data_IF_226103593863
#
_entry.id   IF_226103593863
#
_cell.length_a   1.000
_cell.length_b   1.000
_cell.length_c   1.000
_cell.angle_alpha   90.00
_cell.angle_beta   90.00
_cell.angle_gamma   90.00
#
_symmetry.space_group_name_H-M   'P 1'
#
loop_
_entity.id
_entity.type
_entity.pdbx_description
1 polymer ?
#
# COMPACT_ATOMS: atom_id res chain seq x y z
N UNK A 1 -7.66 -30.19 13.19
CA UNK A 1 -7.48 -28.69 13.43
C UNK A 1 -6.07 -28.80 13.95
N UNK A 2 -5.29 -29.04 13.27
CA UNK A 2 -3.74 -28.95 13.68
C UNK A 2 -3.51 -27.71 14.76
N UNK A 3 -3.17 -27.77 16.22
CA UNK A 3 -2.79 -27.05 16.84
C UNK A 3 -1.32 -26.20 16.62
N UNK A 4 -1.35 -25.23 16.15
CA UNK A 4 0.13 -23.94 15.64
C UNK A 4 0.58 -23.87 17.53
N UNK A 5 1.90 -24.67 16.74
CA UNK A 5 2.37 -24.39 18.61
C UNK A 5 2.54 -22.92 18.63
N UNK A 6 2.03 -22.65 19.73
CA UNK A 6 2.33 -21.32 20.06
C UNK A 6 4.11 -21.15 20.31
N UNK A 7 4.20 -19.93 19.67
CA UNK A 7 5.46 -19.22 20.25
C UNK A 7 6.22 -19.27 21.55
N UNK A 8 7.05 -20.15 21.90
CA UNK A 8 7.92 -20.31 23.38
C UNK A 8 7.60 -18.73 24.04
N UNK A 9 7.48 -18.83 25.48
CA UNK A 9 7.73 -17.87 26.19
C UNK A 9 9.12 -17.13 25.80
N UNK A 10 10.27 -18.58 25.59
CA UNK A 10 11.64 -18.35 25.47
C UNK A 10 12.00 -17.52 24.14
N UNK A 11 11.33 -17.35 23.59
CA UNK A 11 11.54 -16.46 22.10
C UNK A 11 10.90 -15.49 22.26
N UNK A 12 9.85 -15.29 22.88
CA UNK A 12 9.16 -13.66 23.09
C UNK A 12 10.40 -12.90 23.52
N UNK A 13 10.87 -13.56 24.85
CA UNK A 13 11.88 -13.09 25.78
C UNK A 13 13.37 -12.87 25.20
N UNK A 14 14.02 -13.45 24.27
CA UNK A 14 14.79 -12.95 22.78
C UNK A 14 14.19 -12.32 22.22
N UNK A 15 13.10 -12.44 21.45
CA UNK A 15 13.04 -11.39 20.70
C UNK A 15 12.89 -9.52 21.44
N UNK A 16 12.05 -9.80 22.37
CA UNK A 16 11.81 -8.67 23.12
C UNK A 16 13.87 -8.36 24.05
N UNK A 17 14.75 -8.64 24.38
CA UNK A 17 15.67 -8.81 24.25
C UNK A 17 16.67 -8.08 23.05
N UNK A 18 16.37 -8.49 21.46
CA UNK A 18 16.40 -8.00 20.75
C UNK A 18 16.36 -6.60 20.30
N UNK A 19 15.31 -6.49 20.56
CA UNK A 19 14.68 -5.24 20.35
C UNK A 19 15.43 -3.77 21.35
N UNK A 20 15.27 -4.57 22.72
CA UNK A 20 15.59 -3.77 24.07
C UNK A 20 17.18 -3.35 23.28
N UNK A 21 18.12 -4.09 22.54
CA UNK A 21 19.45 -3.56 22.51
C UNK A 21 19.35 -2.86 20.63
N UNK A 22 18.59 -3.16 20.03
CA UNK A 22 18.82 -2.36 18.89
C UNK A 22 18.90 -0.63 19.04
N UNK A 23 19.84 -0.59 18.11
CA UNK A 23 19.96 0.97 17.84
C UNK A 23 19.73 1.63 16.81
N UNK A 24 19.04 0.59 16.00
CA UNK A 24 18.23 1.56 14.83
C UNK A 24 16.86 0.25 14.73
N UNK A 25 16.19 0.25 15.32
CA UNK A 25 15.09 -0.58 15.44
C UNK A 25 14.39 -0.11 14.62
N UNK A 26 13.41 -1.38 13.49
CA UNK A 26 12.22 -1.05 12.94
C UNK A 26 11.26 -2.21 13.05
N UNK A 27 10.01 -1.54 13.05
CA UNK A 27 8.82 -2.52 13.34
C UNK A 27 8.16 -2.74 11.20
N UNK A 28 8.06 -3.86 11.25
CA UNK A 28 7.55 -4.29 9.25
C UNK A 28 6.52 -4.74 9.85
N UNK A 29 5.27 -4.27 9.27
CA UNK A 29 4.10 -4.89 9.19
C UNK A 29 2.96 -4.93 7.89
N UNK A 30 2.62 -6.27 7.80
CA UNK A 30 1.81 -6.31 6.73
C UNK A 30 0.68 -7.25 6.12
N UNK A 31 0.29 -7.44 5.48
CA UNK A 31 -1.54 -8.44 5.57
C UNK A 31 -1.68 -9.37 6.25
N UNK A 32 -0.79 -9.98 6.94
CA UNK A 32 -1.00 -10.80 7.78
C UNK A 32 -1.41 -10.29 9.21
N UNK A 33 -1.25 -9.30 9.42
CA UNK A 33 -1.13 -8.79 10.55
C UNK A 33 -3.05 -7.91 10.75
N UNK A 34 -3.14 -7.60 9.42
CA UNK A 34 -4.52 -7.02 9.16
C UNK A 34 -5.54 -7.99 9.04
N UNK A 35 -5.35 -9.42 8.68
CA UNK A 35 -6.19 -10.38 8.51
C UNK A 35 -6.02 -10.63 10.03
N UNK A 36 -5.07 -10.46 10.67
CA UNK A 36 -5.12 -11.32 11.96
C UNK A 36 -5.39 -10.52 13.22
N UNK A 37 -6.44 -8.89 12.47
CA UNK A 37 -6.78 -7.85 13.66
C UNK A 37 -5.88 -7.48 14.85
N UNK A 38 -4.75 -7.35 14.35
CA UNK A 38 -3.32 -7.36 15.43
C UNK A 38 -3.37 -5.61 15.78
N UNK A 39 -4.50 -4.80 14.60
CA UNK A 39 -4.06 -3.39 15.32
C UNK A 39 -4.10 -2.27 16.56
N UNK A 40 -4.75 -2.95 17.67
CA UNK A 40 -4.26 -2.29 18.45
C UNK A 40 -3.13 -3.07 19.57
N UNK A 41 -2.48 -4.37 19.23
CA UNK A 41 -1.56 -4.57 19.96
C UNK A 41 -0.41 -3.92 19.52
N UNK A 42 -0.59 -3.72 18.24
CA UNK A 42 0.55 -3.17 17.21
C UNK A 42 0.67 -1.26 17.35
N UNK A 43 0.03 -0.94 17.92
CA UNK A 43 -0.48 0.49 18.21
C UNK A 43 0.25 0.52 19.44
N UNK A 44 0.05 -0.40 20.28
CA UNK A 44 0.52 -0.30 22.01
C UNK A 44 1.53 -0.75 21.75
N UNK A 45 2.52 -1.44 21.39
CA UNK A 45 3.68 -2.00 20.80
C UNK A 45 4.69 -0.87 20.03
N UNK A 46 4.01 -0.10 19.09
CA UNK A 46 5.01 1.20 18.68
C UNK A 46 4.92 2.14 19.67
N UNK A 47 3.58 2.52 20.12
CA UNK A 47 3.70 3.59 21.15
C UNK A 47 4.54 3.60 22.50
N UNK A 48 4.58 2.40 22.84
CA UNK A 48 5.14 1.86 24.30
C UNK A 48 6.90 1.79 23.84
N UNK A 49 7.28 1.38 22.80
CA UNK A 49 8.73 1.73 22.35
C UNK A 49 9.05 2.53 21.63
N UNK A 50 8.43 2.93 20.65
CA UNK A 50 8.67 4.62 20.36
C UNK A 50 9.44 4.30 18.86
N UNK A 51 9.65 2.31 18.37
CA UNK A 51 10.13 2.29 17.62
C UNK A 51 9.51 2.38 16.26
N UNK A 52 10.10 3.48 15.19
CA UNK A 52 9.87 3.35 13.69
C UNK A 52 9.23 2.45 13.03
N UNK A 53 7.95 2.31 12.40
CA UNK A 53 7.24 1.33 11.48
C UNK A 53 7.39 1.58 10.35
N UNK A 54 7.05 0.58 9.21
CA UNK A 54 7.22 0.46 7.95
C UNK A 54 5.90 -0.78 7.75
N UNK A 55 4.74 -0.54 6.77
CA UNK A 55 3.46 -1.39 6.24
C UNK A 55 3.77 -1.60 5.13
N UNK A 56 3.88 -2.77 4.72
CA UNK A 56 3.44 -3.15 3.33
C UNK A 56 2.24 -2.48 3.13
N UNK A 57 2.07 -2.79 1.27
CA UNK A 57 0.91 -2.06 0.91
C UNK A 57 -0.45 -2.58 1.45
N UNK A 58 -0.52 -3.55 1.70
CA UNK A 58 -1.93 -4.25 2.63
C UNK A 58 -1.81 -4.27 3.70
N UNK A 59 -0.78 -3.74 4.04
CA UNK A 59 -0.74 -3.41 5.96
C UNK A 59 -1.04 -1.71 6.16
N UNK A 60 -0.89 -0.76 5.29
CA UNK A 60 -1.10 0.55 5.08
C UNK A 60 -2.79 0.37 6.23
N UNK A 61 -2.77 1.51 7.23
CA UNK A 61 -3.96 1.88 8.14
C UNK A 61 -3.95 1.44 9.12
N UNK A 62 -3.04 0.08 9.35
CA UNK A 62 -3.33 -0.66 10.76
C UNK A 62 -2.86 0.11 11.68
N UNK A 63 -1.95 0.78 11.23
CA UNK A 63 -1.88 2.44 12.00
C UNK A 63 -2.03 3.46 11.47
N UNK A 64 -2.59 4.50 10.94
CA UNK A 64 -2.14 5.60 10.29
C UNK A 64 -1.36 5.83 9.34
N UNK A 65 -0.87 6.11 8.08
CA UNK A 65 0.02 6.40 7.08
C UNK A 65 0.51 7.57 7.82
N UNK A 66 -0.06 8.90 8.15
CA UNK A 66 0.23 10.26 8.89
C UNK A 66 0.84 9.85 10.07
N UNK A 67 0.84 8.83 11.10
CA UNK A 67 1.64 8.71 11.97
C UNK A 67 3.10 8.87 12.40
N UNK A 68 3.60 9.82 13.30
CA UNK A 68 4.79 10.36 13.70
C UNK A 68 6.57 9.64 13.45
N UNK A 69 5.70 8.09 13.29
CA UNK A 69 6.69 6.68 13.45
C UNK A 69 6.35 6.06 12.40
N UNK A 70 5.77 6.42 11.29
CA UNK A 70 5.59 5.96 9.93
C UNK A 70 6.94 6.44 9.30
N UNK A 71 7.88 5.09 8.98
CA UNK A 71 8.64 5.48 7.96
C UNK A 71 8.44 5.17 6.30
N UNK A 72 7.55 5.37 5.90
CA UNK A 72 6.89 4.99 4.58
C UNK A 72 7.49 5.96 3.69
N UNK A 73 7.76 6.92 3.87
CA UNK A 73 8.37 8.12 3.20
C UNK A 73 9.77 7.78 3.10
N UNK A 74 10.44 7.30 4.18
CA UNK A 74 12.02 7.23 4.84
C UNK A 74 12.33 5.71 4.30
N UNK A 75 11.46 4.91 3.84
CA UNK A 75 11.42 3.18 3.65
C UNK A 75 13.12 2.98 2.95
N UNK A 76 13.64 3.80 2.18
CA UNK A 76 15.25 3.16 1.83
C UNK A 76 16.23 2.95 2.86
N UNK A 77 15.61 4.46 4.02
CA UNK A 77 16.62 4.93 4.74
C UNK A 77 16.12 3.82 5.81
N UNK A 78 15.62 3.52 6.17
CA UNK A 78 14.60 2.48 7.39
C UNK A 78 15.31 0.85 7.18
N UNK A 79 15.22 0.47 5.87
CA UNK A 79 15.72 -0.71 5.43
C UNK A 79 16.80 -0.63 5.44
N UNK A 80 17.49 0.40 4.84
CA UNK A 80 18.65 -0.12 4.41
C UNK A 80 20.05 0.18 5.58
N UNK A 81 19.21 0.83 6.66
CA UNK A 81 20.38 1.17 8.16
C UNK A 81 19.70 0.66 9.13
N UNK A 82 18.45 0.02 9.35
CA UNK A 82 18.07 -0.49 10.84
C UNK A 82 18.98 -1.74 10.64
N UNK A 83 19.45 -2.24 12.35
CA UNK A 83 20.43 -3.38 13.18
C UNK A 83 19.10 -4.12 13.54
N UNK A 84 18.06 -3.89 13.54
CA UNK A 84 16.97 -4.90 14.19
C UNK A 84 15.52 -4.51 13.58
N UNK A 85 14.98 -5.37 12.97
CA UNK A 85 13.30 -5.55 12.22
C UNK A 85 12.62 -6.56 13.21
N UNK A 86 11.68 -6.01 13.32
CA UNK A 86 10.15 -7.05 14.02
C UNK A 86 9.85 -6.68 12.55
N UNK A 87 9.54 -8.26 11.95
CA UNK A 87 8.23 -8.50 10.93
C UNK A 87 6.96 -8.96 11.39
N UNK A 88 6.17 -8.28 11.27
CA UNK A 88 4.94 -9.23 11.82
C UNK A 88 3.87 -8.91 10.45
N UNK A 89 3.46 -10.54 10.69
CA UNK A 89 2.30 -10.78 9.67
C UNK A 89 2.21 -10.58 7.94
N UNK A 90 3.88 -10.34 7.59
CA UNK A 90 4.38 -11.00 6.77
C UNK A 90 5.42 -11.27 5.98
N UNK A 91 5.54 -11.55 4.89
CA UNK A 91 6.86 -12.58 4.12
C UNK A 91 8.03 -11.70 3.61
N UNK A 92 9.30 -11.94 4.70
CA UNK A 92 9.93 -11.29 3.36
C UNK A 92 10.81 -13.02 2.69
N UNK A 93 10.42 -12.84 1.70
CA UNK A 93 10.15 -14.03 0.75
C UNK A 93 12.21 -14.32 0.53
N UNK A 94 12.88 -13.41 0.79
CA UNK A 94 14.55 -13.41 0.60
C UNK A 94 15.72 -13.20 1.79
N UNK A 95 14.88 -12.95 3.21
CA UNK A 95 15.96 -12.97 3.62
C UNK A 95 15.95 -13.80 5.23
N UNK A 96 16.56 -14.60 5.28
CA UNK A 96 16.74 -15.02 6.44
C UNK A 96 16.52 -15.04 7.84
N UNK A 97 15.33 -14.99 8.70
CA UNK A 97 15.61 -14.53 10.05
C UNK A 97 16.27 -14.82 10.99
N UNK A 98 16.59 -13.99 11.69
CA UNK A 98 17.53 -14.46 12.93
C UNK A 98 17.36 -15.07 14.03
N UNK A 99 15.45 -15.15 13.85
CA UNK A 99 14.84 -15.44 15.38
C UNK A 99 12.98 -15.75 14.63
N UNK A 100 12.69 -16.48 14.40
CA UNK A 100 11.58 -17.16 14.07
C UNK A 100 10.11 -16.71 15.17
N UNK A 101 9.11 -16.84 14.70
CA UNK A 101 8.12 -16.16 15.69
C UNK A 101 6.78 -17.38 15.34
N UNK A 102 6.67 -17.99 15.47
CA UNK A 102 5.24 -19.13 15.08
C UNK A 102 4.27 -18.65 15.96
N UNK A 103 2.99 -18.16 15.30
CA UNK A 103 1.53 -18.03 15.94
C UNK A 103 0.84 -17.15 15.22
N UNK A 104 -0.24 -16.69 15.46
CA UNK A 104 -1.01 -15.62 15.74
C UNK A 104 -0.49 -14.55 15.68
N UNK A 105 -0.64 -13.74 14.71
CA UNK A 105 -0.07 -12.42 14.97
C UNK A 105 -0.55 -11.74 15.86
N UNK A 106 -1.77 -11.55 16.06
CA UNK A 106 -1.85 -10.82 17.27
C UNK A 106 -1.66 -11.43 18.74
N UNK A 107 -2.18 -12.52 18.54
CA UNK A 107 -1.86 -13.08 19.85
C UNK A 107 0.19 -12.90 20.60
N UNK A 108 1.04 -13.50 19.42
CA UNK A 108 2.47 -13.10 18.94
C UNK A 108 2.71 -11.46 20.35
N UNK A 109 2.22 -10.56 19.11
CA UNK A 109 2.05 -9.10 19.45
C UNK A 109 1.80 -8.93 20.63
N UNK A 110 0.45 -9.73 21.29
CA UNK A 110 0.34 -9.49 22.74
C UNK A 110 1.22 -9.90 23.94
N UNK A 111 1.92 -11.21 23.32
CA UNK A 111 2.68 -11.85 24.29
C UNK A 111 3.83 -10.52 24.31
N UNK A 112 4.18 -9.84 23.25
CA UNK A 112 5.76 -9.03 23.42
C UNK A 112 5.77 -7.92 24.25
N UNK A 113 4.15 -7.43 23.83
CA UNK A 113 3.49 -6.04 24.67
C UNK A 113 3.89 -7.05 26.35
N UNK A 114 3.31 -8.06 26.51
CA UNK A 114 3.32 -8.34 28.07
C UNK A 114 4.21 -8.84 28.30
N UNK A 115 5.36 -9.03 27.65
CA UNK A 115 6.58 -8.96 28.22
C UNK A 115 7.38 -7.79 28.23
N UNK A 116 7.33 -6.28 28.22
CA UNK A 116 7.53 -5.30 27.80
C UNK A 116 7.13 -4.96 28.94
N UNK A 117 7.85 -4.24 29.97
CA UNK A 117 7.67 -4.25 31.37
C UNK A 117 7.96 -2.79 32.02
N UNK A 118 8.82 -1.87 30.96
CA UNK A 118 9.40 -1.22 31.29
C UNK A 118 8.79 0.15 30.22
N UNK A 119 8.94 1.71 30.45
CA UNK A 119 8.57 2.12 29.72
C UNK A 119 9.38 3.45 30.03
N UNK A 120 10.25 4.32 29.28
CA UNK A 120 10.37 4.13 27.34
C UNK A 120 11.38 2.38 27.70
N UNK A 121 11.01 1.71 26.62
CA UNK A 121 11.63 0.40 26.71
C UNK A 121 12.82 0.20 25.88
N UNK A 122 12.42 1.00 24.97
CA UNK A 122 13.85 1.26 24.13
C UNK A 122 14.06 2.70 23.20
N UNK A 123 13.39 2.40 21.99
CA UNK A 123 13.86 4.16 21.16
C UNK A 123 12.51 4.86 22.04
N UNK A 124 13.05 6.07 22.89
CA UNK A 124 12.72 6.72 22.95
C UNK A 124 12.20 7.91 21.92
N UNK A 125 11.30 9.00 21.93
CA UNK A 125 11.10 10.40 21.00
C UNK A 125 12.23 10.99 20.57
N UNK A 126 13.34 11.18 21.54
CA UNK A 126 14.53 11.86 21.58
C UNK A 126 15.98 10.99 21.24
N UNK A 127 15.82 9.60 20.35
CA UNK A 127 16.54 8.97 19.96
C UNK A 127 16.73 9.14 18.46
N UNK A 128 18.43 9.52 18.29
CA UNK A 128 18.48 9.77 17.25
C UNK A 128 18.19 8.92 16.34
N UNK A 129 17.45 7.59 15.81
CA UNK A 129 17.34 6.93 14.74
C UNK A 129 15.75 7.53 14.77
N UNK A 130 15.11 7.45 15.45
CA UNK A 130 13.87 7.98 15.53
C UNK A 130 14.03 9.39 14.43
N UNK A 131 14.39 10.34 15.27
CA UNK A 131 15.03 11.68 14.38
C UNK A 131 15.76 11.97 13.21
N UNK A 132 16.63 10.79 13.02
CA UNK A 132 16.74 10.83 11.53
C UNK A 132 15.68 10.18 10.34
N UNK A 133 14.64 9.00 11.18
CA UNK A 133 13.79 8.44 10.23
C UNK A 133 12.54 9.87 9.85
N UNK A 134 11.96 10.77 10.75
CA UNK A 134 11.64 11.89 10.70
C UNK A 134 12.04 12.77 9.97
N UNK A 135 12.84 12.97 10.34
CA UNK A 135 13.69 14.08 9.26
C UNK A 135 13.82 13.83 8.04
N UNK A 136 13.96 12.41 7.68
CA UNK A 136 14.06 11.97 6.30
C UNK A 136 12.88 11.51 5.51
N UNK A 137 11.90 11.56 6.44
CA UNK A 137 10.70 11.15 6.17
C UNK A 137 9.69 12.23 5.38
N UNK A 138 10.21 13.24 6.84
CA UNK A 138 9.16 14.60 6.49
C UNK A 138 10.14 15.60 5.07
N UNK A 139 11.22 15.39 4.96
CA UNK A 139 12.18 16.00 3.95
C UNK A 139 11.20 14.89 2.34
N UNK A 140 11.04 13.84 2.30
CA UNK A 140 10.66 12.83 1.14
C UNK A 140 9.12 13.46 1.27
N UNK A 141 8.27 13.37 2.06
CA UNK A 141 6.97 13.94 2.04
C UNK A 141 6.75 15.80 1.73
N UNK A 142 7.59 16.32 2.38
CA UNK A 142 7.60 17.90 1.59
C UNK A 142 7.83 18.03 0.18
N UNK A 143 8.91 17.26 -0.65
CA UNK A 143 9.00 17.14 -2.03
C UNK A 143 8.03 15.92 -2.63
N UNK A 144 6.76 15.17 -2.53
CA UNK A 144 6.48 14.49 -2.83
C UNK A 144 5.17 15.65 -2.44
N UNK A 145 4.62 16.72 -1.72
CA UNK A 145 3.69 17.50 -1.60
C UNK A 145 3.66 18.53 -2.60
N UNK A 146 4.92 19.10 -2.83
CA UNK A 146 5.78 20.10 -3.78
C UNK A 146 5.32 20.03 -5.29
N UNK A 147 5.40 18.43 -5.39
CA UNK A 147 5.23 17.59 -6.54
C UNK A 147 3.37 17.68 -6.74
N UNK A 148 2.86 17.43 -5.99
CA UNK A 148 1.61 16.97 -6.05
C UNK A 148 0.73 18.21 -6.33
N UNK A 149 1.34 19.26 -5.97
CA UNK A 149 0.94 21.00 -5.46
C UNK A 149 0.85 21.18 -7.35
N UNK A 150 1.21 20.70 -8.56
CA UNK A 150 1.14 21.36 -9.44
C UNK A 150 -0.13 20.65 -10.28
N UNK A 151 -0.90 21.60 -10.55
CA UNK A 151 -1.80 20.82 -11.50
C UNK A 151 -1.26 20.58 -13.40
N UNK A 152 -0.99 19.44 -13.70
CA UNK A 152 -0.42 18.89 -15.03
C UNK A 152 -1.33 18.64 -15.66
N UNK A 153 -1.17 19.47 -16.94
CA UNK A 153 -1.99 18.88 -18.04
C UNK A 153 -1.86 19.02 -19.84
N UNK A 154 -0.97 18.32 -20.19
CA UNK A 154 -2.22 16.36 -19.99
C UNK A 154 -1.68 15.79 -18.94
N UNK A 155 -2.72 15.15 -18.17
CA UNK A 155 -2.56 14.69 -16.89
C UNK A 155 -1.24 13.57 -16.81
N UNK A 156 -0.13 13.75 -15.68
CA UNK A 156 0.62 12.98 -15.48
C UNK A 156 0.08 12.12 -14.32
N UNK A 157 1.09 10.94 -13.76
CA UNK A 157 0.06 10.10 -12.98
C UNK A 157 0.06 10.89 -11.03
N UNK A 158 0.41 12.08 -11.02
CA UNK A 158 0.68 12.36 -9.56
C UNK A 158 -0.96 13.48 -9.43
N UNK A 159 -0.81 14.60 -10.35
CA UNK A 159 -2.45 15.43 -10.15
C UNK A 159 -3.39 14.44 -10.37
N UNK A 160 -4.23 13.71 -10.88
CA UNK A 160 -4.97 13.22 -10.50
C UNK A 160 -4.80 12.02 -9.55
N UNK A 161 -3.60 11.20 -9.21
CA UNK A 161 -3.52 10.99 -7.39
C UNK A 161 -3.69 11.58 -6.75
N UNK A 162 -3.76 12.81 -6.82
CA UNK A 162 -3.67 14.01 -5.76
C UNK A 162 -5.24 14.30 -5.33
N UNK A 163 -6.21 14.31 -6.12
CA UNK A 163 -7.45 14.59 -7.06
C UNK A 163 -8.20 13.53 -6.00
N UNK A 164 -7.65 12.32 -6.47
CA UNK A 164 -8.15 10.79 -5.43
C UNK A 164 -7.89 10.87 -4.41
N UNK A 165 -6.50 10.93 -3.58
CA UNK A 165 -6.26 11.07 -2.27
C UNK A 165 -6.95 12.02 -1.55
N UNK A 166 -7.41 13.45 -1.74
CA UNK A 166 -8.19 14.38 -1.33
C UNK A 166 -9.03 13.96 -1.47
N UNK A 167 -9.85 13.64 -2.56
CA UNK A 167 -11.43 13.07 -2.64
C UNK A 167 -11.89 11.94 -1.24
N UNK A 168 -10.84 10.74 -1.72
CA UNK A 168 -10.71 9.83 -0.46
C UNK A 168 -10.54 10.30 0.77
N UNK A 169 -9.61 10.90 1.56
CA UNK A 169 -9.80 11.94 2.34
C UNK A 169 -10.75 12.62 2.67
N UNK A 170 -11.48 12.74 2.35
CA UNK A 170 -12.88 13.99 2.55
C UNK A 170 -13.87 13.42 2.54
N UNK A 171 -13.94 12.15 2.66
CA UNK A 171 -15.52 11.28 3.24
C UNK A 171 -15.29 10.82 3.95
N UNK A 172 -13.74 10.76 5.20
CA UNK A 172 -14.11 10.40 6.44
C UNK A 172 -14.16 9.31 7.13
N UNK A 173 -14.98 9.12 8.14
CA UNK A 173 -15.06 7.36 8.72
C UNK A 173 -16.44 7.06 8.57
N UNK A 174 -16.64 5.90 7.83
CA UNK A 174 -15.67 4.77 7.52
C UNK A 174 -14.68 5.31 6.34
N UNK A 175 -13.39 4.85 6.72
CA UNK A 175 -12.92 5.35 5.29
C UNK A 175 -13.36 4.38 3.79
N UNK A 176 -12.79 4.87 2.70
CA UNK A 176 -13.34 4.45 1.41
C UNK A 176 -12.15 3.29 1.36
N UNK A 177 -12.95 1.70 1.39
CA UNK A 177 -12.12 0.85 0.80
C UNK A 177 -11.48 1.08 -0.81
N UNK A 178 -10.33 1.43 -1.00
CA UNK A 178 -9.57 1.38 -2.12
C UNK A 178 -8.63 0.15 -2.72
N UNK A 179 -9.10 0.11 -4.05
CA UNK A 179 -8.66 -1.60 -4.36
C UNK A 179 -7.79 -0.34 -5.77
N UNK A 180 -6.17 -0.93 -5.95
CA UNK A 180 -5.79 -0.27 -6.71
C UNK A 180 -4.87 -1.69 -6.94
N UNK A 181 -4.64 -1.49 -8.88
CA UNK A 181 -3.60 -2.42 -9.69
C UNK A 181 -3.26 -1.58 -10.79
N UNK A 182 -2.28 -2.25 -11.44
CA UNK A 182 -2.00 -1.67 -12.52
C UNK A 182 0.11 -1.66 -12.32
N UNK A 183 0.87 -0.91 -13.28
CA UNK A 183 2.47 -0.94 -13.00
C UNK A 183 1.99 0.41 -12.38
N UNK A 184 2.51 1.36 -13.01
CA UNK A 184 2.97 3.12 -12.34
C UNK A 184 1.58 3.17 -11.37
N UNK A 185 0.20 3.23 -12.26
CA UNK A 185 -0.53 3.32 -11.18
C UNK A 185 -0.94 3.04 -9.74
N UNK A 186 -0.30 1.85 -9.88
CA UNK A 186 -0.19 1.14 -8.16
C UNK A 186 1.01 1.24 -7.25
N UNK A 187 1.69 1.69 -7.97
CA UNK A 187 3.36 2.27 -7.38
C UNK A 187 3.23 3.88 -7.36
N UNK A 188 3.12 4.58 -7.71
CA UNK A 188 2.58 5.74 -7.71
C UNK A 188 1.39 5.76 -6.34
N UNK A 189 0.06 5.01 -6.73
CA UNK A 189 -0.87 5.33 -5.73
C UNK A 189 -0.56 4.49 -4.29
N UNK A 190 0.57 3.65 -3.78
CA UNK A 190 1.31 3.17 -2.90
C UNK A 190 1.23 4.74 -1.94
N UNK A 191 2.07 5.05 -2.92
CA UNK A 191 2.88 6.39 -2.24
C UNK A 191 2.18 7.72 -1.75
N UNK A 192 1.06 8.06 -2.74
CA UNK A 192 0.31 9.03 -3.12
C UNK A 192 -1.04 8.90 -1.77
N UNK A 193 -2.02 7.34 -2.00
CA UNK A 193 -3.11 7.30 -1.46
C UNK A 193 -2.88 6.62 -0.22
N UNK A 194 -3.05 8.01 0.67
CA UNK A 194 -2.99 7.41 2.19
C UNK A 194 -4.14 6.50 3.06
N UNK A 195 -4.15 6.02 3.99
CA UNK A 195 -4.53 4.76 4.24
C UNK A 195 -4.74 5.13 6.26
N UNK A 196 -6.02 5.64 6.69
CA UNK A 196 -6.31 5.88 7.73
C UNK A 196 -6.83 5.03 8.74
N UNK A 197 -7.56 3.84 8.14
CA UNK A 197 -7.81 3.04 9.18
C UNK A 197 -7.62 1.58 8.47
N UNK A 198 -7.46 0.54 9.52
CA UNK A 198 -7.29 -1.18 8.83
C UNK A 198 -8.11 -1.45 7.63
N UNK A 199 -7.42 -2.53 7.29
CA UNK A 199 -7.88 -2.79 5.48
C UNK A 199 -9.06 -1.94 4.63
N UNK A 200 -8.28 -1.26 4.83
CA UNK A 200 -9.08 -0.28 3.41
C UNK A 200 -7.90 -0.24 2.00
N UNK A 201 -7.41 -0.93 2.01
CA UNK A 201 -6.27 -1.42 0.96
C UNK A 201 -6.11 -2.73 0.20
N UNK A 202 -7.10 -2.57 -1.00
CA UNK A 202 -5.93 -4.03 -1.61
C UNK A 202 -5.91 -3.62 -2.63
N UNK A 203 -5.03 -4.80 -2.93
CA UNK A 203 -3.73 -4.58 -4.29
C UNK A 203 -3.40 -5.89 -5.07
N UNK A 204 -2.65 -5.98 -5.98
CA UNK A 204 -2.16 -7.35 -7.17
C UNK A 204 -1.53 -7.89 -6.16
N UNK A 205 -0.82 -7.62 -5.37
CA UNK A 205 -0.43 -8.67 -3.65
C UNK A 205 0.85 -9.29 -4.53
N UNK A 206 1.08 -10.24 -3.19
CA UNK A 206 2.65 -10.51 -3.55
C UNK A 206 2.90 -11.25 -4.99
N UNK A 207 1.70 -11.42 -5.48
CA UNK A 207 2.13 -12.42 -7.27
C UNK A 207 2.17 -11.12 -8.19
N UNK A 208 1.86 -9.35 -7.55
CA UNK A 208 1.43 -8.95 -8.68
C UNK A 208 0.37 -9.09 -9.60
N UNK A 209 -0.88 -10.14 -9.38
CA UNK A 209 -1.46 -10.27 -10.25
C UNK A 209 -2.36 -9.13 -10.51
N UNK A 210 -2.55 -9.07 -11.99
CA UNK A 210 -3.39 -8.24 -12.85
C UNK A 210 -4.43 -8.75 -12.88
N UNK A 211 -6.17 -8.07 -12.79
CA UNK A 211 -7.41 -8.38 -12.96
C UNK A 211 -7.96 -8.91 -11.33
N UNK A 212 -7.49 -8.44 -10.50
CA UNK A 212 -8.22 -8.91 -9.58
C UNK A 212 -9.11 -7.74 -8.83
N UNK A 213 -8.68 -6.83 -9.65
CA UNK A 213 -9.25 -4.91 -9.19
C UNK A 213 -10.61 -5.50 -9.43
N UNK A 214 -11.52 -5.37 -10.10
CA UNK A 214 -13.02 -5.59 -9.87
C UNK A 214 -13.79 -6.73 -8.95
N UNK A 215 -12.96 -7.90 -9.22
CA UNK A 215 -13.32 -8.89 -7.92
C UNK A 215 -13.23 -8.63 -6.22
N UNK A 216 -11.89 -8.20 -6.25
CA UNK A 216 -11.98 -7.38 -4.87
C UNK A 216 -13.18 -5.90 -4.57
N UNK A 217 -13.48 -5.29 -5.41
CA UNK A 217 -14.41 -4.79 -5.36
C UNK A 217 -15.58 -4.79 -5.20
N UNK A 218 -15.91 -6.16 -5.93
CA UNK A 218 -17.09 -7.17 -5.28
C UNK A 218 -16.98 -7.82 -4.29
N UNK A 219 -16.00 -7.83 -3.66
CA UNK A 219 -16.00 -8.91 -2.56
C UNK A 219 -16.34 -7.83 -1.42
N UNK A 220 -15.23 -6.53 -1.98
CA UNK A 220 -15.75 -5.14 -0.59
C UNK A 220 -17.08 -4.74 -0.56
N UNK A 221 -17.80 -4.64 -1.73
CA UNK A 221 -19.01 -4.01 -1.60
C UNK A 221 -19.67 -5.04 -0.70
N UNK A 222 -19.78 -6.32 -1.12
CA UNK A 222 -20.45 -7.14 -1.04
C UNK A 222 -19.72 -7.51 0.79
N UNK A 223 -19.32 -7.51 1.51
CA UNK A 223 -18.86 -7.39 2.98
C UNK A 223 -19.57 -6.36 3.96
N UNK A 224 -19.21 -5.32 2.80
CA UNK A 224 -19.16 -3.51 3.48
C UNK A 224 -20.09 -2.96 2.72
N UNK A 225 -21.78 -3.33 2.88
CA UNK A 225 -22.68 -2.83 2.02
C UNK A 225 -22.78 -0.96 1.80
N UNK A 226 -22.20 -0.75 3.08
CA UNK A 226 -21.95 1.20 3.45
C UNK A 226 -21.36 1.77 3.04
N UNK A 227 -20.01 1.46 2.88
CA UNK A 227 -19.42 1.51 2.48
C UNK A 227 -18.61 2.09 0.88
N UNK A 228 -18.18 2.73 0.98
CA UNK A 228 -17.76 3.07 -0.29
C UNK A 228 -16.20 2.98 -1.03
N UNK A 229 -16.74 1.94 -2.07
CA UNK A 229 -15.44 1.11 -2.77
C UNK A 229 -15.19 2.08 -3.99
N UNK A 230 -13.85 2.42 -3.69
CA UNK A 230 -13.26 3.14 -5.35
C UNK A 230 -11.96 2.09 -5.68
N UNK A 231 -12.38 2.04 -6.87
CA UNK A 231 -10.86 1.10 -7.90
C UNK A 231 -10.02 1.99 -8.68
N UNK A 232 -8.97 2.09 -8.14
CA UNK A 232 -8.03 2.78 -8.73
C UNK A 232 -6.83 1.62 -10.18
N UNK A 233 -7.57 1.77 -10.71
CA UNK A 233 -6.95 0.93 -12.13
C UNK A 233 -6.45 1.55 -13.42
N UNK A 234 -4.68 1.00 -13.39
CA UNK A 234 -4.41 0.69 -14.71
C UNK A 234 -4.68 0.25 -15.61
N UNK A 235 -5.56 1.19 -16.97
CA UNK A 235 -6.52 0.41 -18.18
C UNK A 235 -5.78 -1.20 -18.41
N UNK A 236 -4.48 -1.43 -18.67
CA UNK A 236 -4.47 -2.40 -18.90
C UNK A 236 -4.86 -3.67 -17.69
N UNK A 237 -4.64 -3.24 -16.67
CA UNK A 237 -5.14 -3.85 -15.56
C UNK A 237 -6.43 -4.38 -15.67
N UNK A 238 -7.52 -3.05 -15.41
CA UNK A 238 -8.66 -3.05 -16.11
C UNK A 238 -8.84 -4.12 -16.68
N UNK A 239 -8.46 -4.20 -17.95
CA UNK A 239 -8.86 -5.17 -19.31
C UNK A 239 -8.83 -6.22 -19.01
N UNK A 240 -8.42 -6.72 -17.85
CA UNK A 240 -8.89 -8.51 -17.26
C UNK A 240 -10.05 -8.52 -16.57
N UNK A 241 -10.39 -7.57 -15.93
CA UNK A 241 -11.77 -7.67 -15.01
C UNK A 241 -12.76 -7.20 -15.60
N UNK A 242 -12.81 -6.22 -16.44
CA UNK A 242 -13.30 -5.21 -16.83
C UNK A 242 -15.34 -5.48 -16.99
N UNK A 243 -15.12 -6.77 -17.44
CA UNK A 243 -16.73 -7.49 -17.73
C UNK A 243 -17.06 -7.33 -16.13
N UNK A 244 -16.89 -7.46 -14.98
CA UNK A 244 -17.47 -7.11 -13.78
C UNK A 244 -17.54 -5.53 -13.42
N UNK A 245 -18.22 -5.05 -14.16
CA UNK A 245 -17.97 -3.82 -13.85
C UNK A 245 -19.45 -3.49 -13.07
N UNK A 246 -20.94 -4.05 -13.48
CA UNK A 246 -21.80 -4.45 -12.79
C UNK A 246 -22.72 -3.71 -10.94
N UNK A 247 -21.45 -3.70 -10.53
CA UNK A 247 -21.74 -3.04 -9.24
C UNK A 247 -21.28 -1.56 -9.01
N UNK A 248 -22.40 -0.95 -7.59
CA UNK A 248 -22.22 0.28 -7.54
C UNK A 248 -20.82 0.99 -6.49
N UNK A 249 -20.17 0.53 -7.46
CA UNK A 249 -18.35 1.01 -7.22
C UNK A 249 -17.92 1.96 -7.93
N UNK A 250 -17.02 2.57 -7.19
CA UNK A 250 -16.25 4.07 -8.22
C UNK A 250 -14.97 3.59 -8.85
N UNK A 251 -15.32 3.32 -10.11
CA UNK A 251 -14.23 2.62 -10.96
C UNK A 251 -13.31 4.05 -11.36
N UNK A 252 -12.11 4.11 -11.57
CA UNK A 252 -10.81 5.50 -12.14
C UNK A 252 -9.99 4.57 -12.77
N UNK A 253 -10.07 4.69 -13.97
CA UNK A 253 -9.43 4.07 -14.98
C UNK A 253 -8.13 5.23 -15.52
N UNK A 254 -6.98 4.82 -15.26
CA UNK A 254 -5.50 5.52 -15.50
C UNK A 254 -5.54 5.04 -16.75
N UNK A 255 -5.91 5.68 -18.18
CA UNK A 255 -5.81 5.61 -19.64
C UNK A 255 -4.50 6.36 -20.03
N UNK A 256 -3.48 5.43 -20.08
CA UNK A 256 -2.09 6.17 -20.91
C UNK A 256 -1.80 6.01 -21.89
N UNK A 257 -2.69 5.05 -22.59
CA UNK A 257 -2.45 4.15 -23.51
C UNK A 257 -1.28 2.68 -24.06
N UNK A 258 -1.15 2.77 -22.87
CA UNK A 258 -0.16 1.59 -22.95
C UNK A 258 0.67 0.88 -21.58
N UNK A 259 1.24 -0.14 -21.60
CA UNK A 259 1.77 0.02 -20.12
C UNK A 259 3.55 0.67 -20.41
N UNK A 260 3.94 0.80 -19.38
CA UNK A 260 5.06 1.85 -19.25
C UNK A 260 5.37 2.66 -20.58
N UNK A 261 4.74 3.45 -21.22
CA UNK A 261 4.50 4.64 -21.85
C UNK A 261 3.95 3.73 -23.78
N UNK A 262 3.65 2.94 -23.82
CA UNK A 262 2.98 2.37 -24.98
C UNK A 262 3.96 2.22 -26.09
N UNK A 263 4.14 2.29 -27.13
CA UNK A 263 5.54 2.21 -27.69
C UNK A 263 6.57 2.35 -27.63
N UNK A 264 7.82 1.57 -27.17
CA UNK A 264 9.12 2.06 -26.68
C UNK A 264 10.27 1.95 -27.47
N UNK A 265 9.68 1.42 -28.75
CA UNK A 265 10.53 1.26 -29.92
C UNK A 265 11.55 2.25 -30.73
N UNK A 266 12.33 2.51 -30.65
CA UNK A 266 13.37 3.64 -31.20
C UNK A 266 12.92 3.59 -32.68
N UNK A 267 13.16 4.91 -33.46
CA UNK A 267 12.78 4.73 -34.70
C UNK A 267 13.59 3.85 -35.31
N UNK A 268 15.04 3.78 -35.73
CA UNK A 268 15.68 2.85 -36.10
C UNK A 268 15.09 1.44 -35.85
N UNK A 269 14.44 1.08 -34.74
CA UNK A 269 14.11 -0.10 -34.40
C UNK A 269 13.01 -1.02 -34.73
N UNK A 270 12.44 0.30 -35.61
CA UNK A 270 10.97 -0.33 -36.40
C UNK A 270 11.67 -0.74 -37.65
N UNK A 271 11.58 -1.84 -37.96
CA UNK A 271 12.07 -2.47 -38.50
C UNK A 271 11.33 -3.78 -38.91
N UNK A 272 11.46 -4.29 -40.39
CA UNK A 272 10.98 -5.59 -40.83
C UNK A 272 10.02 -5.55 -40.98
N UNK A 273 9.30 -7.01 -41.46
CA UNK A 273 7.54 -7.30 -41.61
C UNK A 273 6.55 -6.82 -41.00
N UNK A 274 6.72 -6.47 -39.80
CA UNK A 274 5.63 -5.95 -38.68
C UNK A 274 5.60 -4.88 -38.34
N UNK A 275 6.42 -4.02 -38.66
CA UNK A 275 6.96 -2.75 -38.79
C UNK A 275 5.95 -1.50 -38.12
N UNK A 276 4.59 -2.03 -38.88
CA UNK A 276 3.56 -1.22 -38.72
C UNK A 276 2.50 -1.38 -37.98
N UNK A 277 2.69 -2.78 -37.48
CA UNK A 277 1.80 -3.15 -35.98
C UNK A 277 1.87 -2.63 -34.72
N UNK A 278 0.96 -2.65 -33.75
CA UNK A 278 0.65 -2.13 -32.97
C UNK A 278 2.12 -2.99 -31.98
N UNK A 279 2.89 -1.87 -31.19
CA UNK A 279 3.99 -2.44 -30.36
C UNK A 279 3.37 -3.44 -29.11
N UNK A 280 4.16 -4.71 -28.59
CA UNK A 280 3.43 -5.42 -27.31
C UNK A 280 3.09 -4.75 -26.10
N UNK A 281 3.20 -3.42 -25.73
CA UNK A 281 2.62 -2.88 -24.57
C UNK A 281 1.66 -1.81 -25.16
N UNK A 282 1.22 -1.59 -26.29
CA UNK A 282 0.80 -0.28 -27.17
C UNK A 282 -0.33 -0.89 -27.04
N UNK A 283 -1.98 0.01 -26.63
CA UNK A 283 -3.05 -0.10 -26.67
C UNK A 283 -3.65 0.46 -27.58
N UNK A 284 -5.05 0.85 -27.58
CA UNK A 284 -6.16 1.32 -28.47
C UNK A 284 -5.69 2.72 -27.83
N UNK A 285 -5.07 3.83 -28.69
CA UNK A 285 -5.27 5.64 -28.46
C UNK A 285 -6.82 6.47 -27.85
N UNK A 286 -6.92 6.72 -26.89
CA UNK A 286 -8.15 7.07 -26.90
C UNK A 286 -9.36 5.93 -26.26
N UNK A 287 -8.92 4.83 -26.19
CA UNK A 287 -9.91 3.58 -25.81
C UNK A 287 -10.96 4.46 -24.50
N UNK A 288 -12.04 4.45 -24.65
CA UNK A 288 -13.40 5.19 -24.12
C UNK A 288 -13.70 4.42 -23.01
N UNK A 289 -13.11 3.93 -22.41
CA UNK A 289 -13.48 2.92 -20.85
C UNK A 289 -14.39 3.42 -20.40
N UNK A 290 -14.90 4.87 -20.17
CA UNK A 290 -15.93 5.06 -19.41
C UNK A 290 -17.37 5.13 -20.34
N UNK A 291 -17.22 4.48 -21.50
CA UNK A 291 -18.60 4.41 -22.17
C UNK A 291 -19.09 3.06 -22.18
N UNK A 292 -17.99 1.75 -21.35
CA UNK A 292 -18.51 0.43 -20.96
C UNK A 292 -19.79 0.49 -19.54
N UNK A 293 -19.84 1.39 -19.12
CA UNK A 293 -20.71 1.28 -17.79
C UNK A 293 -22.20 1.56 -18.54
N UNK A 294 -21.90 2.37 -19.25
CA UNK A 294 -23.47 2.72 -19.89
C UNK A 294 -24.21 1.29 -20.46
N UNK A 295 -23.76 0.32 -20.80
CA UNK A 295 -24.02 -0.85 -21.68
C UNK A 295 -24.74 -1.26 -20.14
N UNK A 296 -24.68 -1.13 -19.47
CA UNK A 296 -25.36 -1.73 -18.01
C UNK A 296 -26.34 -0.45 -17.44
N UNK A 297 -26.22 0.59 -17.58
CA UNK A 297 -27.48 2.19 -17.01
C UNK A 297 -26.15 2.92 -16.19
N UNK A 298 -25.24 2.49 -16.05
CA UNK A 298 -24.28 3.29 -15.22
C UNK A 298 -23.81 4.67 -15.81
N UNK A 299 -23.16 5.16 -14.90
CA UNK A 299 -22.51 6.51 -15.66
C UNK A 299 -20.99 6.70 -15.49
N UNK A 300 -20.54 6.75 -17.20
CA UNK A 300 -19.37 7.23 -17.26
C UNK A 300 -18.76 8.56 -17.54
N UNK A 301 -17.50 8.87 -17.51
CA UNK A 301 -16.93 10.26 -17.63
C UNK A 301 -15.48 9.85 -18.13
N UNK A 302 -15.41 10.80 -18.94
CA UNK A 302 -14.12 11.12 -19.69
C UNK A 302 -13.37 12.23 -18.72
N UNK A 303 -12.47 12.22 -18.13
CA UNK A 303 -11.67 13.59 -17.03
C UNK A 303 -10.30 13.57 -17.92
N UNK A 304 -9.73 14.67 -18.23
CA UNK A 304 -8.67 15.56 -18.94
C UNK A 304 -8.18 16.49 -18.30
N UNK A 305 -8.70 16.97 -17.05
CA UNK A 305 -8.46 18.82 -16.50
C UNK A 305 -8.94 18.29 -15.15
N UNK A 306 -8.28 18.84 -14.24
CA UNK A 306 -8.60 18.83 -12.99
C UNK A 306 -9.44 18.83 -11.79
N UNK A 307 -10.75 20.10 -12.16
CA UNK A 307 -11.93 20.61 -12.23
C UNK A 307 -12.72 19.98 -12.97
#
# INVERSE_FOLDING_TARGET
MVLIETVGQSEIKKAVSLLRHAERALIVFGKGTAIARAENGLKKLVETTGIPFLPTPMGKGLLPDTHKLAATAARSLAIGKCDVALIVGERLNWLKPCLGLDGDAAKVVEMINKEIKDDPFCLGKTNPWVEAIQKKANENMSKMEAQLAKDVVPFNFLTPMRIIRDATLGVGSPAPIVVSEGANTMDVGRSVLVQTEPRMRLDAGTWGTMGVGLGYCIAAAVASLDWLVVAVEGHSGFGFSAMEVELPVVVIVFNNGGVYGSDRRSPEGITGPFKDYPAPTSFIPGAAYHLLIEAFGGKGYLVGTPD
#
